data_IF_811110151669
#
_entry.id   IF_811110151669
#
_cell.length_a   1.000
_cell.length_b   1.000
_cell.length_c   1.000
_cell.angle_alpha   90.00
_cell.angle_beta   90.00
_cell.angle_gamma   90.00
#
_symmetry.space_group_name_H-M   'P 1'
#
loop_
_entity.id
_entity.type
_entity.pdbx_description
1 polymer ?
#
# COMPACT_ATOMS: atom_id res chain seq x y z
N UNK A 1 18.36 25.70 16.84
CA UNK A 1 17.49 24.48 16.95
C UNK A 1 16.34 24.84 15.80
N UNK A 2 15.96 24.29 14.88
CA UNK A 2 14.83 24.53 13.47
C UNK A 2 13.36 23.92 14.10
N UNK A 3 12.66 24.59 13.90
CA UNK A 3 11.52 24.31 14.11
C UNK A 3 10.39 24.32 12.81
N UNK A 4 10.20 23.14 12.81
CA UNK A 4 9.60 22.48 11.10
C UNK A 4 8.32 22.34 11.42
N UNK A 5 7.08 23.15 10.92
CA UNK A 5 6.03 22.71 11.81
C UNK A 5 5.24 21.92 10.03
N UNK A 6 4.74 20.90 10.12
CA UNK A 6 4.15 20.12 9.29
C UNK A 6 2.34 20.27 9.37
N UNK A 7 1.67 20.89 8.54
CA UNK A 7 0.19 20.49 8.55
C UNK A 7 0.06 19.01 8.09
N UNK A 8 -0.95 18.55 8.19
CA UNK A 8 -1.77 17.18 7.47
C UNK A 8 -3.10 17.53 7.57
N UNK A 9 -3.51 17.86 6.35
CA UNK A 9 -4.86 17.60 5.79
C UNK A 9 -5.65 16.07 5.18
N UNK A 10 -6.95 16.05 5.56
CA UNK A 10 -6.79 14.34 5.18
C UNK A 10 -8.29 14.73 4.62
N UNK A 11 -8.74 14.46 3.31
CA UNK A 11 -10.03 13.77 2.90
C UNK A 11 -10.45 13.13 2.93
N UNK A 12 -11.60 12.64 3.37
CA UNK A 12 -12.16 11.28 3.72
C UNK A 12 -13.29 11.31 3.11
N UNK A 13 -13.54 10.14 2.32
CA UNK A 13 -14.31 10.25 1.16
C UNK A 13 -15.78 8.61 1.64
N UNK A 14 -17.14 8.74 2.04
CA UNK A 14 -17.48 7.59 2.33
C UNK A 14 -17.47 6.75 1.12
N UNK A 15 -17.78 6.75 -0.37
CA UNK A 15 -17.52 5.78 -0.87
C UNK A 15 -16.30 5.73 -2.46
N UNK A 16 -16.34 4.43 -2.94
CA UNK A 16 -15.29 4.41 -3.89
C UNK A 16 -15.62 5.49 -5.44
N UNK A 17 -16.93 6.12 -5.05
CA UNK A 17 -17.71 6.50 -6.77
C UNK A 17 -16.86 8.14 -6.46
N UNK A 18 -16.71 8.58 -5.36
CA UNK A 18 -16.21 9.99 -4.62
C UNK A 18 -14.49 9.58 -5.34
N UNK A 19 -13.61 8.90 -5.23
CA UNK A 19 -12.16 8.85 -5.51
C UNK A 19 -12.75 9.42 -6.90
N UNK A 20 -11.24 10.04 -7.32
CA UNK A 20 -10.77 10.19 -9.03
C UNK A 20 -10.93 8.75 -9.30
N UNK A 21 -11.03 8.94 -10.60
CA UNK A 21 -10.52 7.21 -11.14
C UNK A 21 -9.28 6.72 -11.53
N UNK A 22 -8.25 7.58 -11.19
CA UNK A 22 -6.84 6.97 -10.69
C UNK A 22 -6.44 6.81 -9.34
N UNK A 23 -7.31 7.19 -8.09
CA UNK A 23 -7.47 6.93 -7.17
C UNK A 23 -8.26 5.48 -6.71
N UNK A 24 -9.37 5.72 -7.59
CA UNK A 24 -10.14 4.47 -7.48
C UNK A 24 -9.74 3.53 -8.27
N UNK A 25 -8.83 3.59 -9.42
CA UNK A 25 -7.76 2.29 -9.71
C UNK A 25 -7.01 1.81 -8.88
N UNK A 26 -6.10 2.23 -8.48
CA UNK A 26 -4.85 2.32 -7.40
C UNK A 26 -6.02 1.36 -6.23
N UNK A 27 -6.54 1.96 -5.52
CA UNK A 27 -7.27 1.37 -4.50
C UNK A 27 -7.63 -0.24 -4.90
N UNK A 28 -8.35 -0.41 -6.36
CA UNK A 28 -9.06 -1.22 -7.00
C UNK A 28 -7.52 -2.50 -6.55
N UNK A 29 -5.97 -2.26 -7.53
CA UNK A 29 -5.33 -2.85 -7.39
C UNK A 29 -4.36 -3.09 -6.47
N UNK A 30 -4.31 -2.25 -5.05
CA UNK A 30 -3.91 -2.68 -4.23
C UNK A 30 -4.94 -3.34 -3.09
N UNK A 31 -6.17 -3.73 -3.44
CA UNK A 31 -7.35 -4.97 -2.67
C UNK A 31 -7.05 -6.56 -3.85
N UNK A 32 -6.64 -6.03 -5.16
CA UNK A 32 -6.51 -7.04 -5.66
C UNK A 32 -5.00 -7.62 -5.02
N UNK A 33 -3.75 -6.90 -4.98
CA UNK A 33 -2.12 -7.31 -4.41
C UNK A 33 -3.00 -7.55 -2.95
N UNK A 34 -3.65 -7.28 -1.99
CA UNK A 34 -4.10 -8.17 -0.14
C UNK A 34 -4.67 -9.41 -0.84
N UNK A 35 -5.42 -9.91 -1.75
CA UNK A 35 -5.86 -11.13 -1.91
C UNK A 35 -4.51 -12.37 -2.11
N UNK A 36 -3.48 -11.67 -2.61
CA UNK A 36 -1.98 -12.65 -2.90
C UNK A 36 -1.41 -12.22 -1.73
N UNK A 37 -1.99 -11.86 -0.62
CA UNK A 37 -0.91 -11.56 0.93
C UNK A 37 -0.85 -13.35 1.39
N UNK A 38 0.28 -13.33 2.27
CA UNK A 38 0.91 -14.79 2.77
C UNK A 38 0.70 -13.86 4.07
N UNK A 39 -0.28 -13.98 4.72
CA UNK A 39 -0.62 -13.70 6.46
C UNK A 39 -1.16 -14.74 7.16
N UNK A 40 -0.38 -15.79 7.46
CA UNK A 40 -0.95 -16.94 8.05
C UNK A 40 -1.30 -16.91 9.60
N UNK A 41 -0.56 -15.71 10.12
CA UNK A 41 -0.38 -15.87 11.49
C UNK A 41 -1.26 -14.97 12.02
N UNK A 42 -1.11 -13.71 11.31
CA UNK A 42 -2.33 -12.68 11.45
C UNK A 42 -3.40 -12.44 11.42
N UNK A 43 -3.70 -13.57 9.91
CA UNK A 43 -5.20 -13.44 9.08
C UNK A 43 -5.29 -12.32 8.74
N UNK A 44 -4.38 -11.27 8.77
CA UNK A 44 -4.38 -9.77 8.33
C UNK A 44 -4.01 -9.65 6.82
N UNK A 45 -4.74 -9.67 5.67
CA UNK A 45 -4.33 -9.28 4.62
C UNK A 45 -4.50 -8.51 4.20
N UNK A 46 -3.23 -7.20 4.09
CA UNK A 46 -2.66 -6.04 3.32
C UNK A 46 -2.06 -6.11 2.20
N UNK A 47 -2.61 -5.04 1.51
CA UNK A 47 -2.19 -4.77 0.02
C UNK A 47 -1.59 -3.50 -0.36
N UNK A 48 -1.11 -3.10 -1.08
CA UNK A 48 -0.34 -1.92 -1.60
C UNK A 48 -0.34 -1.34 -2.87
N UNK A 49 -0.70 -0.54 -3.85
CA UNK A 49 -0.30 -0.04 -4.94
C UNK A 49 0.21 1.53 -5.25
N UNK A 50 1.01 1.37 -6.13
CA UNK A 50 2.20 2.65 -6.23
C UNK A 50 1.81 2.90 -7.17
N UNK A 51 1.71 3.95 -8.56
CA UNK A 51 2.04 4.46 -9.04
C UNK A 51 3.26 5.81 -9.53
N UNK A 52 3.95 5.12 -10.29
CA UNK A 52 5.23 5.76 -10.26
C UNK A 52 5.17 6.87 -11.18
N UNK A 53 6.17 7.80 -11.83
CA UNK A 53 5.96 9.23 -12.21
C UNK A 53 6.27 8.78 -13.78
N UNK A 54 6.43 7.54 -14.13
CA UNK A 54 6.38 7.37 -15.15
C UNK A 54 5.14 6.64 -15.76
N UNK A 55 3.92 6.63 -14.77
CA UNK A 55 2.78 6.05 -14.96
C UNK A 55 2.65 4.40 -14.90
N UNK A 56 3.48 3.96 -14.48
CA UNK A 56 3.55 2.09 -13.98
C UNK A 56 2.84 2.07 -12.86
N UNK A 57 2.36 0.70 -12.71
CA UNK A 57 1.62 0.28 -11.07
C UNK A 57 2.57 -0.43 -10.54
N UNK A 58 3.00 -0.59 -9.57
CA UNK A 58 3.70 -1.63 -8.46
C UNK A 58 2.74 -2.07 -7.85
N UNK A 59 2.36 -3.20 -7.07
CA UNK A 59 2.08 -3.79 -6.37
C UNK A 59 2.73 -4.60 -5.07
N UNK A 60 2.28 -4.76 -3.91
CA UNK A 60 2.74 -5.16 -3.04
C UNK A 60 1.63 -5.50 -1.94
N UNK A 61 1.91 -6.67 -1.57
CA UNK A 61 1.34 -7.19 -0.41
C UNK A 61 2.01 -7.61 0.89
N UNK A 62 2.07 -7.72 2.01
CA UNK A 62 2.38 -8.32 3.44
C UNK A 62 2.54 -9.99 2.96
N UNK A 63 4.14 -10.15 3.64
CA UNK A 63 4.42 -11.36 3.69
C UNK A 63 4.82 -11.65 5.05
N UNK A 64 4.47 -12.77 5.67
CA UNK A 64 4.59 -12.99 7.15
C UNK A 64 5.68 -14.10 7.27
N UNK A 65 6.15 -13.83 8.55
CA UNK A 65 7.37 -15.56 8.51
C UNK A 65 7.32 -15.95 10.01
N UNK A 66 6.86 -17.06 10.68
CA UNK A 66 7.32 -17.59 11.80
C UNK A 66 8.04 -17.06 12.85
N UNK A 67 9.46 -16.62 12.30
CA UNK A 67 10.22 -15.66 12.94
C UNK A 67 10.27 -13.96 12.90
N UNK A 68 9.18 -13.66 13.83
CA UNK A 68 9.36 -12.37 13.97
C UNK A 68 10.82 -11.66 14.14
N UNK A 69 10.85 -10.08 13.78
CA UNK A 69 10.27 -9.48 13.13
C UNK A 69 10.53 -9.57 11.56
N UNK A 70 11.02 -10.85 10.81
CA UNK A 70 11.37 -11.08 9.82
C UNK A 70 10.33 -10.76 8.47
N UNK A 71 8.94 -10.42 8.96
CA UNK A 71 7.74 -10.64 7.89
C UNK A 71 7.94 -9.21 7.25
N UNK A 72 7.86 -8.68 5.89
CA UNK A 72 7.55 -7.67 5.34
C UNK A 72 6.19 -7.22 5.47
N UNK A 73 5.56 -5.59 4.96
CA UNK A 73 4.47 -5.01 4.62
C UNK A 73 4.16 -4.90 3.33
N UNK A 74 3.29 -4.58 3.21
CA UNK A 74 2.62 -4.20 1.59
C UNK A 74 3.24 -3.44 0.63
N UNK A 75 3.52 -2.19 1.53
CA UNK A 75 4.54 -0.65 1.18
C UNK A 75 5.89 -1.25 0.80
N UNK A 76 6.45 -2.13 1.78
CA UNK A 76 7.97 -2.35 1.63
C UNK A 76 8.37 -3.30 0.29
N UNK A 77 7.29 -3.82 0.51
CA UNK A 77 6.97 -5.46 -0.86
C UNK A 77 7.23 -4.57 -2.42
N UNK A 78 5.96 -3.55 -1.82
CA UNK A 78 5.45 -2.81 -3.25
C UNK A 78 6.95 -1.73 -3.46
N UNK A 79 7.82 -1.16 -2.99
CA UNK A 79 8.53 0.02 -2.50
C UNK A 79 10.17 -1.05 -3.70
N UNK A 80 10.04 -2.34 -2.80
CA UNK A 80 11.29 -3.16 -3.50
C UNK A 80 11.26 -2.93 -5.14
N UNK A 81 9.79 -3.18 -5.63
CA UNK A 81 9.68 -3.55 -7.26
C UNK A 81 9.94 -2.31 -7.47
N UNK A 82 9.63 -1.28 -7.23
CA UNK A 82 9.47 -0.01 -7.87
C UNK A 82 11.10 0.21 -8.12
N UNK A 83 12.00 -0.23 -7.21
CA UNK A 83 13.26 0.19 -7.12
C UNK A 83 14.26 -1.36 -8.32
N UNK A 84 13.40 -1.97 -8.77
CA UNK A 84 13.91 -3.23 -10.22
C UNK A 84 13.89 -2.73 -11.85
#
# INVERSE_FOLDING_TARGET
MKTIKSIIEIEEYDSLNELSEEDKQLLLLARQAASRAYAPYSNFKVGAAIQMGNGNVVEGSNQENSSYPVGSCAERTALFFASS
#
